data_IF_494441722550
#
_entry.id   IF_494441722550
#
_cell.length_a   1.000
_cell.length_b   1.000
_cell.length_c   1.000
_cell.angle_alpha   90.00
_cell.angle_beta   90.00
_cell.angle_gamma   90.00
#
_symmetry.space_group_name_H-M   'P 1'
#
loop_
_entity.id
_entity.type
_entity.pdbx_description
1 polymer ?
#
# COMPACT_ATOMS: atom_id res chain seq x y z
N UNK A 1 2.32 -6.93 -66.08
CA UNK A 1 3.38 -6.93 -65.84
C UNK A 1 2.85 -6.38 -64.31
N UNK A 2 3.12 -6.91 -62.89
CA UNK A 2 3.87 -7.84 -62.59
C UNK A 2 3.22 -7.98 -61.55
N UNK A 3 2.38 -9.26 -60.58
CA UNK A 3 2.85 -9.76 -59.23
C UNK A 3 3.90 -8.73 -57.99
N UNK A 4 2.57 -8.64 -57.17
CA UNK A 4 3.04 -9.76 -55.98
C UNK A 4 1.81 -8.96 -54.52
N UNK A 5 0.71 -9.55 -54.52
CA UNK A 5 -0.06 -9.86 -53.18
C UNK A 5 1.09 -10.44 -52.16
N UNK A 6 1.45 -9.45 -51.26
CA UNK A 6 2.50 -9.78 -49.96
C UNK A 6 1.57 -10.77 -48.99
N UNK A 7 0.97 -11.93 -49.43
CA UNK A 7 0.29 -12.35 -48.16
C UNK A 7 1.15 -12.49 -47.20
N UNK A 8 0.08 -12.46 -45.98
CA UNK A 8 0.32 -12.38 -44.13
C UNK A 8 1.87 -13.26 -44.25
N UNK A 9 2.09 -12.85 -43.31
CA UNK A 9 3.16 -13.53 -42.53
C UNK A 9 3.17 -13.39 -40.56
N UNK A 10 2.34 -13.97 -40.29
CA UNK A 10 2.11 -13.84 -39.00
C UNK A 10 3.07 -13.03 -37.56
N UNK A 11 3.35 -12.00 -37.80
CA UNK A 11 3.71 -11.35 -36.76
C UNK A 11 2.80 -10.31 -35.70
N UNK A 12 2.44 -10.85 -34.65
CA UNK A 12 1.73 -9.97 -33.93
C UNK A 12 2.30 -8.72 -33.86
N UNK A 13 1.28 -7.89 -34.39
CA UNK A 13 2.02 -6.34 -34.42
C UNK A 13 1.42 -5.82 -33.07
N UNK A 14 1.98 -6.29 -32.02
CA UNK A 14 1.30 -5.40 -30.52
C UNK A 14 0.96 -4.06 -31.05
N UNK A 15 -0.67 -3.96 -30.97
CA UNK A 15 -1.04 -2.61 -30.90
C UNK A 15 -0.73 -2.06 -29.58
N UNK A 16 0.09 -1.16 -29.03
CA UNK A 16 0.05 -0.71 -27.84
C UNK A 16 -1.64 0.09 -27.74
N UNK A 17 -2.35 -0.81 -27.74
CA UNK A 17 -3.90 0.51 -27.62
C UNK A 17 -3.38 1.26 -25.78
N UNK A 18 -3.23 2.57 -26.54
CA UNK A 18 -2.88 3.08 -25.07
C UNK A 18 -4.06 2.88 -24.02
N UNK A 19 -3.88 2.27 -22.65
CA UNK A 19 -4.52 2.33 -21.99
C UNK A 19 -3.56 3.67 -20.99
N UNK A 20 -4.09 4.49 -20.92
CA UNK A 20 -4.05 5.48 -20.35
C UNK A 20 -4.03 4.74 -18.61
N UNK A 21 -3.69 3.72 -18.22
CA UNK A 21 -3.74 3.47 -17.10
C UNK A 21 -2.25 4.27 -15.90
N UNK A 22 -2.48 5.59 -15.35
CA UNK A 22 -1.90 6.01 -14.03
C UNK A 22 -1.48 4.86 -13.55
N UNK A 23 0.56 4.46 -14.07
CA UNK A 23 1.22 3.58 -13.22
C UNK A 23 1.25 4.82 -11.61
N UNK A 24 0.25 4.56 -10.96
CA UNK A 24 0.47 5.37 -9.64
C UNK A 24 1.13 4.03 -8.90
N UNK A 25 2.06 4.28 -8.90
CA UNK A 25 2.60 3.32 -7.63
C UNK A 25 1.37 2.72 -6.82
N UNK A 26 1.07 1.94 -6.76
CA UNK A 26 0.39 0.84 -5.81
C UNK A 26 1.21 0.20 -4.31
N UNK A 27 0.98 1.08 -3.57
CA UNK A 27 1.53 0.88 -2.62
C UNK A 27 1.03 -0.72 -2.15
N UNK A 28 2.06 -1.83 -1.69
CA UNK A 28 1.25 -3.05 -1.65
C UNK A 28 0.68 -3.29 -0.08
N UNK A 29 0.13 -2.02 0.48
CA UNK A 29 -0.90 -2.47 1.79
C UNK A 29 -2.11 -3.00 1.52
N UNK A 30 -2.31 -3.74 2.36
CA UNK A 30 -4.04 -4.82 2.76
C UNK A 30 -4.85 -3.29 3.12
N UNK A 31 -5.71 -3.70 1.94
CA UNK A 31 -7.29 -2.36 2.66
C UNK A 31 -7.17 -2.47 4.38
N UNK A 32 -7.30 -3.26 4.84
CA UNK A 32 -7.69 -3.15 6.49
C UNK A 32 -6.61 -1.85 7.08
N UNK A 33 -5.09 -2.66 6.55
CA UNK A 33 -4.06 -1.15 6.71
C UNK A 33 -4.44 -0.01 6.91
N UNK A 34 -5.00 0.01 5.49
CA UNK A 34 -5.09 1.82 4.93
C UNK A 34 -6.34 2.20 6.01
N UNK A 35 -7.35 1.32 6.01
CA UNK A 35 -8.22 1.93 6.66
C UNK A 35 -8.29 2.02 8.23
N UNK A 36 -7.21 1.97 8.86
CA UNK A 36 -6.50 1.90 10.37
C UNK A 36 -6.43 2.92 10.76
N UNK A 37 -4.85 3.73 9.42
CA UNK A 37 -4.75 4.74 9.11
C UNK A 37 -5.53 5.88 9.31
N UNK A 38 -6.23 5.70 8.14
CA UNK A 38 -7.22 7.04 8.50
C UNK A 38 -8.45 7.02 9.09
N UNK A 39 -9.24 6.10 9.81
CA UNK A 39 -9.65 5.77 10.74
C UNK A 39 -9.02 5.34 12.15
N UNK A 40 -8.16 5.50 12.81
CA UNK A 40 -7.73 4.68 14.13
C UNK A 40 -8.19 4.89 15.15
N UNK A 41 -8.59 3.65 15.82
CA UNK A 41 -9.42 2.77 16.68
C UNK A 41 -8.48 3.38 18.30
N UNK A 42 -8.70 3.83 19.31
CA UNK A 42 -8.42 3.71 20.42
C UNK A 42 -7.38 4.84 20.97
N UNK A 43 -7.14 5.62 20.28
CA UNK A 43 -6.32 7.00 20.02
C UNK A 43 -6.80 7.86 21.06
N UNK A 44 -5.40 7.85 22.25
CA UNK A 44 -5.68 8.71 23.36
C UNK A 44 -4.91 8.66 24.72
N UNK A 45 -4.94 8.95 25.45
CA UNK A 45 -3.97 8.71 26.65
C UNK A 45 -5.04 8.87 28.21
N UNK A 46 -4.80 8.04 28.86
CA UNK A 46 -5.56 7.08 30.22
C UNK A 46 -4.53 8.25 31.01
N UNK A 47 -5.01 8.83 32.50
CA UNK A 47 -3.99 9.38 33.65
C UNK A 47 -3.27 8.13 33.75
N UNK A 48 -2.00 8.76 33.91
CA UNK A 48 -0.51 7.93 34.30
C UNK A 48 -0.66 7.79 35.61
N UNK A 49 -1.36 8.37 36.50
CA UNK A 49 -1.27 7.88 37.72
C UNK A 49 -2.42 6.88 38.77
N UNK A 50 -3.34 6.60 37.57
CA UNK A 50 -4.49 5.54 37.91
C UNK A 50 -3.62 4.27 38.47
N UNK A 51 -4.11 3.55 39.57
CA UNK A 51 -3.36 2.23 39.76
C UNK A 51 -3.60 1.25 38.93
N UNK A 52 -4.85 1.46 37.97
CA UNK A 52 -6.02 0.64 37.53
C UNK A 52 -5.31 0.41 35.80
N UNK A 53 -4.35 1.34 35.39
CA UNK A 53 -3.96 1.73 34.10
C UNK A 53 -2.58 1.05 34.56
N UNK A 54 -2.49 0.18 33.31
CA UNK A 54 -0.73 -0.35 32.73
C UNK A 54 0.00 0.36 31.73
N UNK A 55 0.87 0.89 32.24
CA UNK A 55 1.56 1.27 30.35
C UNK A 55 2.54 0.62 30.25
N UNK A 56 2.42 0.10 28.72
CA UNK A 56 3.42 -0.52 28.61
C UNK A 56 4.68 0.06 27.19
N UNK A 57 5.96 0.93 27.18
CA UNK A 57 6.17 1.31 26.25
C UNK A 57 7.22 -0.11 25.42
N UNK A 58 6.79 0.14 24.04
CA UNK A 58 7.70 -0.99 23.67
C UNK A 58 8.15 -0.17 22.01
N UNK A 59 9.39 -0.29 21.44
CA UNK A 59 10.02 0.42 20.51
C UNK A 59 11.93 0.08 20.61
N UNK A 60 12.42 -0.47 19.28
CA UNK A 60 13.78 -0.34 18.97
C UNK A 60 13.87 1.10 18.39
N UNK A 61 15.27 1.70 18.41
CA UNK A 61 15.20 3.24 18.00
C UNK A 61 16.07 2.82 16.83
N UNK A 62 16.69 1.87 16.44
CA UNK A 62 17.29 1.38 15.17
C UNK A 62 16.45 1.26 14.25
N UNK A 63 14.96 0.88 14.05
CA UNK A 63 13.91 0.93 13.49
C UNK A 63 13.02 2.07 13.08
N UNK A 64 13.30 2.63 14.47
CA UNK A 64 12.19 4.21 14.39
C UNK A 64 11.06 3.84 14.31
N UNK A 65 10.49 2.74 14.98
CA UNK A 65 9.54 2.34 15.46
C UNK A 65 9.17 2.50 17.20
N UNK A 66 8.05 3.22 17.68
CA UNK A 66 8.40 3.14 19.03
C UNK A 66 6.79 3.46 19.25
N UNK A 67 5.71 2.29 19.94
CA UNK A 67 4.51 2.34 20.51
C UNK A 67 4.54 2.29 22.04
N UNK A 68 3.29 2.96 21.94
CA UNK A 68 2.83 3.19 23.94
C UNK A 68 1.82 2.75 23.69
N UNK A 69 1.29 1.73 24.87
CA UNK A 69 0.20 0.81 24.83
C UNK A 69 -0.47 1.36 26.39
N UNK A 70 -1.61 1.30 26.91
CA UNK A 70 -2.36 1.40 27.96
C UNK A 70 -3.22 0.48 27.82
N UNK A 71 -3.63 0.25 29.04
CA UNK A 71 -4.68 -0.72 29.33
C UNK A 71 -5.44 -0.33 30.76
#
# INVERSE_FOLDING_TARGET
MLRHVATTSLGVRLRCSGAASGSGLRRMYHERVVDHYDNPRNVGSFDKNDPNVGTGLVGAPACGDVMKLKI
#
